data_IF_596416054392
#
_entry.id   IF_596416054392
#
_cell.length_a   1.000
_cell.length_b   1.000
_cell.length_c   1.000
_cell.angle_alpha   90.00
_cell.angle_beta   90.00
_cell.angle_gamma   90.00
#
_symmetry.space_group_name_H-M   'P 1'
#
loop_
_entity.id
_entity.type
_entity.pdbx_description
1 polymer ?
#
# COMPACT_ATOMS: atom_id res chain seq x y z
N UNK A 1 -19.93 -21.87 -24.35
CA UNK A 1 -19.73 -21.24 -25.84
C UNK A 1 -18.97 -19.87 -25.72
N UNK A 2 -17.98 -20.29 -26.87
CA UNK A 2 -16.93 -19.40 -26.90
C UNK A 2 -17.61 -18.22 -27.99
N UNK A 3 -18.00 -17.04 -27.59
CA UNK A 3 -18.14 -15.83 -28.47
C UNK A 3 -17.01 -15.56 -29.50
N UNK A 4 -16.91 -16.07 -30.29
CA UNK A 4 -16.17 -15.60 -31.04
C UNK A 4 -16.11 -14.16 -31.66
N UNK A 5 -15.57 -12.86 -31.11
CA UNK A 5 -15.14 -11.47 -31.74
C UNK A 5 -14.98 -12.14 -32.87
N UNK A 6 -15.84 -11.39 -34.18
CA UNK A 6 -15.67 -11.32 -35.32
C UNK A 6 -14.74 -10.06 -36.31
N UNK A 7 -13.86 -10.00 -37.40
CA UNK A 7 -13.00 -9.25 -37.54
C UNK A 7 -13.61 -7.89 -37.20
N UNK A 8 -12.47 -6.81 -36.25
CA UNK A 8 -12.96 -5.39 -36.17
C UNK A 8 -12.98 -4.72 -37.25
N UNK A 9 -13.77 -3.99 -37.59
CA UNK A 9 -14.63 -3.42 -38.57
C UNK A 9 -13.78 -2.10 -38.61
N UNK A 10 -13.50 -1.23 -39.49
CA UNK A 10 -12.70 0.00 -40.53
C UNK A 10 -13.13 0.93 -39.82
N UNK A 11 -14.28 1.11 -39.54
CA UNK A 11 -14.95 2.30 -38.51
C UNK A 11 -14.89 2.05 -36.57
N UNK A 12 -14.36 0.81 -36.56
CA UNK A 12 -14.17 0.53 -34.82
C UNK A 12 -12.73 1.46 -34.82
N UNK A 13 -11.59 0.46 -35.76
CA UNK A 13 -10.71 0.99 -36.21
C UNK A 13 -10.46 2.62 -35.86
N UNK A 14 -11.53 3.62 -36.72
CA UNK A 14 -11.06 4.54 -36.73
C UNK A 14 -11.31 5.09 -35.59
N UNK A 15 -12.86 4.72 -34.90
CA UNK A 15 -12.58 5.51 -33.32
C UNK A 15 -11.62 5.28 -32.70
N UNK A 16 -11.37 4.26 -32.80
CA UNK A 16 -10.19 4.05 -31.85
C UNK A 16 -9.11 4.75 -31.71
N UNK A 17 -8.78 5.01 -33.14
CA UNK A 17 -7.30 5.74 -33.51
C UNK A 17 -7.18 7.53 -33.27
N UNK A 18 -8.76 7.65 -33.10
CA UNK A 18 -9.52 9.29 -32.80
C UNK A 18 -9.07 9.38 -31.46
N UNK A 19 -9.18 8.46 -30.92
CA UNK A 19 -9.15 8.62 -29.19
C UNK A 19 -8.14 8.73 -28.50
N UNK A 20 -7.12 7.58 -29.25
CA UNK A 20 -5.41 8.24 -29.67
C UNK A 20 -4.80 9.66 -29.50
N UNK A 21 -5.46 10.38 -30.49
CA UNK A 21 -4.65 11.91 -30.55
C UNK A 21 -5.02 12.54 -29.09
N UNK A 22 -5.72 12.49 -27.92
CA UNK A 22 -5.91 13.04 -27.28
C UNK A 22 -5.42 12.03 -25.50
N UNK A 23 -4.85 11.45 -26.28
CA UNK A 23 -4.78 10.41 -25.04
C UNK A 23 -3.54 10.42 -24.33
N UNK A 24 -3.57 10.85 -23.02
CA UNK A 24 -2.56 10.71 -22.09
C UNK A 24 -1.58 9.09 -21.63
N UNK A 25 -1.09 8.76 -22.74
CA UNK A 25 -0.66 7.60 -22.76
C UNK A 25 0.65 7.33 -24.00
N UNK A 26 1.20 6.21 -24.08
CA UNK A 26 1.92 5.99 -25.46
C UNK A 26 1.31 5.50 -25.90
N UNK A 27 0.78 5.17 -27.57
CA UNK A 27 0.00 5.56 -28.48
C UNK A 27 0.70 4.82 -29.68
N UNK A 28 -0.01 4.01 -30.51
CA UNK A 28 0.22 3.53 -31.76
C UNK A 28 0.60 5.15 -32.57
N UNK A 29 -0.15 5.98 -32.52
CA UNK A 29 0.42 7.38 -33.38
C UNK A 29 2.08 7.56 -32.85
N UNK A 30 2.24 7.38 -31.45
CA UNK A 30 3.49 7.95 -31.10
C UNK A 30 4.87 7.28 -31.68
N UNK A 31 4.33 5.68 -31.62
CA UNK A 31 5.36 4.70 -32.32
C UNK A 31 5.54 5.12 -34.04
N UNK A 32 4.49 4.95 -34.57
CA UNK A 32 4.52 5.85 -35.84
C UNK A 32 5.35 6.83 -35.94
N UNK A 33 4.95 7.50 -35.37
CA UNK A 33 5.58 9.63 -35.30
C UNK A 33 7.06 8.67 -34.85
N UNK A 34 7.90 8.50 -33.87
CA UNK A 34 9.33 8.04 -33.31
C UNK A 34 10.06 7.21 -34.53
N UNK A 35 8.97 6.08 -34.74
CA UNK A 35 10.30 5.64 -36.07
C UNK A 35 9.93 6.27 -37.25
N UNK A 36 9.39 6.98 -37.70
CA UNK A 36 9.51 7.83 -39.04
C UNK A 36 10.38 9.38 -38.71
N UNK A 37 10.83 9.38 -37.33
CA UNK A 37 11.50 10.68 -37.07
C UNK A 37 12.68 10.15 -36.95
N UNK A 38 13.67 11.05 -37.87
CA UNK A 38 15.15 11.26 -37.77
C UNK A 38 15.91 12.03 -37.22
N UNK A 39 16.77 11.76 -35.74
CA UNK A 39 17.05 12.25 -34.70
C UNK A 39 16.21 13.08 -34.24
N UNK A 40 15.01 12.87 -34.31
CA UNK A 40 13.80 13.45 -33.52
C UNK A 40 13.29 14.67 -33.94
N UNK A 41 13.82 14.56 -35.63
CA UNK A 41 13.01 15.61 -36.74
C UNK A 41 11.82 14.42 -37.45
N UNK A 42 10.62 14.87 -37.77
CA UNK A 42 9.88 15.04 -37.89
C UNK A 42 9.79 15.88 -39.30
N UNK A 43 9.62 15.16 -40.27
CA UNK A 43 9.03 15.94 -41.62
C UNK A 43 7.76 15.10 -42.74
N UNK A 44 6.22 15.84 -42.27
CA UNK A 44 5.09 15.46 -42.48
C UNK A 44 4.68 15.52 -43.99
N UNK A 45 5.77 16.21 -44.51
CA UNK A 45 5.32 16.57 -46.21
C UNK A 45 6.07 15.54 -47.05
N UNK A 46 7.22 14.63 -46.73
CA UNK A 46 7.66 13.58 -47.27
C UNK A 46 7.34 12.51 -47.15
N UNK A 47 6.16 11.96 -46.57
CA UNK A 47 5.84 9.92 -46.85
C UNK A 47 5.63 9.94 -48.23
N UNK A 48 6.53 9.28 -48.66
CA UNK A 48 6.36 8.49 -50.14
C UNK A 48 5.83 7.28 -49.77
N UNK A 49 4.90 7.39 -50.48
CA UNK A 49 3.83 6.03 -50.58
C UNK A 49 2.38 6.24 -49.53
N UNK A 50 1.33 5.61 -50.61
CA UNK A 50 0.26 5.25 -50.15
C UNK A 50 -0.23 5.47 -48.94
N UNK A 51 -0.32 6.41 -48.20
CA UNK A 51 -0.51 6.97 -47.12
C UNK A 51 -2.04 7.89 -46.74
N UNK A 52 -3.03 7.90 -46.94
CA UNK A 52 -4.68 8.49 -46.95
C UNK A 52 -4.63 9.83 -46.14
N UNK A 53 -4.94 10.62 -46.51
CA UNK A 53 -5.51 12.15 -45.84
C UNK A 53 -5.51 11.84 -44.50
N UNK A 54 -6.06 11.05 -43.76
CA UNK A 54 -7.33 10.92 -42.83
C UNK A 54 -5.68 10.61 -41.50
N UNK A 55 -4.87 9.62 -42.10
CA UNK A 55 -3.73 9.00 -40.91
C UNK A 55 -2.55 10.62 -41.08
N UNK A 56 -2.58 11.39 -41.99
CA UNK A 56 -1.73 12.47 -42.11
C UNK A 56 -3.10 13.31 -40.37
N UNK A 57 -3.98 13.48 -40.88
CA UNK A 57 -4.70 14.37 -39.63
C UNK A 57 -4.74 13.32 -38.29
N UNK A 58 -5.10 12.52 -38.79
CA UNK A 58 -3.96 11.53 -37.11
C UNK A 58 -2.88 12.18 -36.43
N UNK A 59 -1.95 11.72 -37.01
CA UNK A 59 -0.68 12.31 -36.51
C UNK A 59 -0.68 13.80 -36.41
N UNK A 60 -0.81 14.54 -37.23
CA UNK A 60 -0.62 16.21 -36.95
C UNK A 60 -1.90 16.25 -35.22
N UNK A 61 -3.63 16.27 -35.33
CA UNK A 61 -4.32 15.94 -34.22
C UNK A 61 -2.55 15.79 -32.63
N UNK A 62 -2.23 14.77 -32.85
CA UNK A 62 -1.08 13.74 -32.05
C UNK A 62 -0.12 15.07 -31.97
N UNK A 63 0.24 15.42 -32.93
CA UNK A 63 1.24 16.27 -32.90
C UNK A 63 1.14 17.83 -31.80
N UNK A 64 0.06 17.97 -32.10
CA UNK A 64 -0.41 19.51 -31.43
C UNK A 64 -0.60 18.87 -30.06
N UNK A 65 -1.11 17.79 -29.35
CA UNK A 65 -1.52 17.50 -28.10
C UNK A 65 -0.16 17.52 -27.64
N UNK A 66 1.21 16.77 -28.26
CA UNK A 66 2.37 16.73 -27.86
C UNK A 66 3.08 18.16 -27.66
N UNK A 67 2.77 18.94 -28.45
CA UNK A 67 3.10 20.24 -28.15
C UNK A 67 2.44 20.87 -27.14
N UNK A 68 1.37 20.98 -26.95
CA UNK A 68 0.57 21.58 -25.58
C UNK A 68 1.23 21.16 -24.11
N UNK A 69 1.38 19.72 -24.93
CA UNK A 69 2.43 18.74 -23.40
C UNK A 69 3.79 18.97 -23.06
N UNK A 70 4.31 19.87 -23.95
CA UNK A 70 5.76 20.32 -24.05
C UNK A 70 6.81 19.51 -24.42
N UNK A 71 6.17 18.20 -25.34
CA UNK A 71 6.90 16.81 -25.77
C UNK A 71 7.18 17.06 -27.13
N UNK A 72 6.40 17.88 -28.12
CA UNK A 72 6.98 17.94 -29.46
C UNK A 72 6.36 19.89 -29.22
N UNK A 73 7.71 20.16 -30.86
CA UNK A 73 7.48 21.55 -31.42
C UNK A 73 7.91 21.64 -32.66
N UNK A 74 7.13 22.75 -33.04
CA UNK A 74 7.04 23.10 -34.87
C UNK A 74 8.00 23.80 -35.09
N UNK A 75 9.02 23.09 -35.91
CA UNK A 75 10.43 24.22 -36.39
C UNK A 75 9.93 24.76 -37.48
N UNK A 76 9.18 24.27 -38.09
CA UNK A 76 8.88 25.07 -39.52
C UNK A 76 7.74 24.63 -39.57
N UNK A 77 7.03 24.96 -40.54
CA UNK A 77 5.26 24.22 -41.28
C UNK A 77 5.81 23.12 -41.68
N UNK A 78 5.38 22.01 -41.23
CA UNK A 78 5.56 20.59 -41.46
C UNK A 78 6.61 19.79 -40.75
N UNK A 79 7.83 20.34 -40.46
CA UNK A 79 8.93 19.86 -39.99
C UNK A 79 8.71 19.92 -38.31
N UNK A 80 8.87 19.01 -37.20
CA UNK A 80 8.76 18.75 -36.26
C UNK A 80 9.72 18.25 -35.46
N UNK A 81 9.60 18.31 -34.45
CA UNK A 81 10.90 17.78 -33.15
C UNK A 81 10.32 17.61 -32.09
N UNK A 82 10.36 16.06 -31.89
CA UNK A 82 9.91 15.40 -30.83
C UNK A 82 10.70 15.00 -29.76
N UNK A 83 10.50 15.56 -28.57
CA UNK A 83 11.58 15.05 -27.57
C UNK A 83 11.91 13.99 -27.15
N UNK A 84 13.03 13.43 -26.99
CA UNK A 84 13.95 11.96 -26.49
C UNK A 84 12.56 11.23 -25.52
N UNK A 85 12.37 11.93 -24.73
CA UNK A 85 12.09 11.91 -23.25
C UNK A 85 10.26 11.18 -23.83
N UNK A 86 9.93 11.69 -24.62
CA UNK A 86 8.35 11.68 -25.17
C UNK A 86 7.81 10.24 -24.69
N UNK A 87 8.38 9.07 -25.05
CA UNK A 87 8.02 7.57 -25.25
C UNK A 87 8.30 7.58 -23.52
N UNK A 88 9.10 8.19 -22.96
CA UNK A 88 9.14 7.45 -21.28
C UNK A 88 8.03 8.62 -20.22
N UNK A 89 8.17 9.97 -20.67
CA UNK A 89 6.44 10.24 -20.18
C UNK A 89 5.50 10.41 -20.66
N UNK A 90 5.35 9.91 -21.75
CA UNK A 90 3.89 9.20 -22.04
C UNK A 90 3.70 7.87 -21.53
N UNK A 91 4.29 6.97 -21.05
CA UNK A 91 4.26 5.25 -20.41
C UNK A 91 4.12 5.82 -18.89
N UNK A 92 5.03 7.05 -18.32
CA UNK A 92 4.54 6.98 -17.04
C UNK A 92 3.10 8.09 -17.15
N UNK A 93 2.77 8.57 -16.86
CA UNK A 93 1.36 9.53 -17.44
C UNK A 93 0.25 8.37 -17.85
N UNK A 94 0.05 7.55 -18.51
CA UNK A 94 -0.57 6.08 -18.60
C UNK A 94 -0.52 5.71 -17.61
N UNK A 95 0.50 4.88 -17.37
CA UNK A 95 0.42 4.05 -16.01
C UNK A 95 -0.18 4.94 -14.74
N UNK A 96 0.25 6.07 -14.27
CA UNK A 96 -0.27 7.31 -13.75
C UNK A 96 -1.75 6.93 -13.80
N UNK A 97 -2.22 7.12 -14.89
CA UNK A 97 -3.93 7.22 -15.15
C UNK A 97 -4.36 5.90 -14.96
N UNK A 98 -4.26 4.78 -15.34
CA UNK A 98 -4.71 3.47 -15.28
C UNK A 98 -4.60 3.27 -13.32
N UNK A 99 -3.26 3.51 -12.76
CA UNK A 99 -3.21 3.45 -11.49
C UNK A 99 -4.50 4.11 -10.52
N UNK A 100 -4.46 5.84 -10.93
CA UNK A 100 -5.52 6.19 -10.61
C UNK A 100 -6.78 5.64 -10.51
N UNK A 101 -6.95 5.16 -12.27
CA UNK A 101 -8.61 4.21 -12.44
C UNK A 101 -8.97 3.50 -11.37
N UNK A 102 -7.13 2.37 -11.29
CA UNK A 102 -7.21 1.39 -10.02
C UNK A 102 -8.12 1.88 -8.46
N UNK A 103 -7.56 2.88 -8.43
CA UNK A 103 -7.79 3.41 -7.10
C UNK A 103 -9.36 3.69 -6.91
N UNK A 104 -9.83 4.85 -7.82
CA UNK A 104 -11.12 5.21 -7.87
C UNK A 104 -11.82 3.64 -7.75
N UNK A 105 -11.97 2.64 -8.53
CA UNK A 105 -12.29 1.44 -8.15
C UNK A 105 -12.22 0.82 -7.09
N UNK A 106 -11.27 0.73 -6.40
CA UNK A 106 -11.06 0.08 -4.87
C UNK A 106 -11.52 0.84 -3.90
N UNK A 107 -11.95 2.43 -3.93
CA UNK A 107 -12.56 3.12 -2.88
C UNK A 107 -13.50 2.97 -3.21
N UNK A 108 -14.50 3.11 -4.14
CA UNK A 108 -15.84 3.05 -5.00
C UNK A 108 -16.39 1.73 -4.50
N UNK A 109 -15.32 0.21 -4.30
CA UNK A 109 -15.88 -0.76 -3.58
C UNK A 109 -16.13 -0.86 -1.97
N UNK A 110 -14.93 -0.07 -1.76
CA UNK A 110 -15.01 -0.32 0.00
C UNK A 110 -16.11 0.93 0.59
N UNK A 111 -16.94 1.65 -0.74
CA UNK A 111 -17.85 2.18 0.22
C UNK A 111 -17.10 3.53 0.92
N UNK A 112 -16.38 4.13 0.65
CA UNK A 112 -15.66 5.43 1.12
C UNK A 112 -15.96 6.57 0.42
N UNK A 113 -16.57 7.52 0.99
CA UNK A 113 -17.53 8.70 0.38
C UNK A 113 -15.90 9.86 -0.31
N UNK A 114 -16.01 9.44 -1.44
CA UNK A 114 -14.67 10.41 -2.43
C UNK A 114 -14.62 11.84 -1.62
N UNK A 115 -15.45 12.24 -1.49
CA UNK A 115 -15.87 13.98 -0.99
C UNK A 115 -14.25 14.35 -0.59
N UNK A 116 -13.68 15.54 -1.49
CA UNK A 116 -12.38 15.96 -1.00
C UNK A 116 -11.22 14.63 -0.77
N UNK A 117 -10.92 14.04 -1.35
CA UNK A 117 -9.57 13.16 -0.69
C UNK A 117 -9.16 13.35 -2.13
N UNK A 118 -7.74 13.37 -1.96
CA UNK A 118 -6.77 13.35 -2.88
C UNK A 118 -6.30 12.04 -3.26
N UNK A 119 -5.71 11.72 -4.37
CA UNK A 119 -4.84 10.59 -4.66
C UNK A 119 -3.62 10.79 -5.06
N UNK A 120 -2.67 9.77 -4.36
CA UNK A 120 -1.62 10.08 -4.67
C UNK A 120 -0.72 8.51 -4.61
N UNK A 121 0.60 8.73 -5.62
CA UNK A 121 1.50 7.55 -5.79
C UNK A 121 2.38 7.42 -4.91
N UNK A 122 2.38 6.54 -3.73
CA UNK A 122 3.47 6.76 -3.23
C UNK A 122 5.05 6.00 -4.09
N UNK A 123 5.81 6.97 -3.68
CA UNK A 123 7.23 7.40 -3.75
C UNK A 123 8.22 6.53 -2.92
N UNK A 124 8.06 5.20 -3.45
CA UNK A 124 8.58 4.29 -3.09
C UNK A 124 10.21 4.06 -3.33
N UNK A 125 11.02 5.09 -4.35
CA UNK A 125 12.01 5.22 -4.49
C UNK A 125 12.95 6.56 -4.06
N UNK A 126 12.11 7.35 -2.74
CA UNK A 126 12.30 8.08 -2.20
C UNK A 126 13.06 7.28 -0.53
N UNK A 127 13.52 7.09 0.25
CA UNK A 127 13.90 6.60 1.41
C UNK A 127 13.36 7.07 2.69
N UNK A 128 13.39 8.53 2.16
CA UNK A 128 12.78 9.37 3.42
C UNK A 128 11.15 9.46 3.19
N UNK A 129 10.29 8.91 2.28
CA UNK A 129 8.85 8.90 2.03
C UNK A 129 8.20 7.59 2.98
N UNK A 130 7.48 8.08 3.91
CA UNK A 130 6.90 7.19 4.79
C UNK A 130 5.35 7.73 4.89
N UNK A 131 4.68 7.06 5.30
CA UNK A 131 2.95 6.48 4.96
C UNK A 131 2.46 5.88 5.99
N UNK A 132 1.73 6.65 7.16
CA UNK A 132 0.82 5.28 7.82
C UNK A 132 -0.37 5.53 7.63
N UNK A 133 -1.51 4.58 7.95
CA UNK A 133 -2.69 4.75 7.42
C UNK A 133 -3.68 3.40 7.77
N UNK A 134 -4.63 3.21 7.35
CA UNK A 134 -5.59 2.20 7.19
C UNK A 134 -5.45 1.53 5.68
N UNK A 135 -5.45 -0.04 5.67
CA UNK A 135 -5.51 -0.97 4.25
C UNK A 135 -6.81 -0.53 3.91
N UNK A 136 -7.27 0.06 2.45
CA UNK A 136 -8.60 -0.05 2.27
C UNK A 136 -8.93 -1.21 1.12
N UNK A 137 -7.56 -1.26 0.47
CA UNK A 137 -7.74 -2.73 -0.54
C UNK A 137 -6.18 -3.47 -0.62
N UNK A 138 -6.10 -4.35 -1.06
CA UNK A 138 -5.31 -5.03 -1.70
C UNK A 138 -5.45 -5.77 -2.77
N UNK A 139 -4.55 -5.53 -4.52
CA UNK A 139 -4.65 -6.00 -5.49
C UNK A 139 -3.46 -6.45 -6.11
N UNK A 140 -3.51 -7.18 -7.31
CA UNK A 140 -2.29 -7.53 -8.28
C UNK A 140 -1.99 -6.05 -9.33
N UNK A 141 -0.85 -5.89 -9.14
CA UNK A 141 -0.29 -4.44 -10.35
C UNK A 141 0.00 -4.86 -11.17
N UNK A 142 0.29 -6.11 -11.84
CA UNK A 142 1.00 -7.09 -12.98
C UNK A 142 0.50 -8.50 -12.68
N UNK A 143 0.05 -9.42 -13.66
CA UNK A 143 -0.79 -10.33 -13.97
C UNK A 143 0.57 -11.40 -14.08
N UNK A 144 1.40 -10.60 -15.04
CA UNK A 144 2.88 -11.59 -15.26
C UNK A 144 3.81 -12.12 -14.02
N UNK A 145 3.93 -11.21 -13.67
CA UNK A 145 5.09 -10.92 -12.21
C UNK A 145 4.52 -10.93 -10.98
N UNK A 146 2.82 -11.89 -10.61
CA UNK A 146 2.30 -11.51 -9.67
C UNK A 146 2.80 -10.46 -9.08
N UNK A 147 3.05 -9.33 -9.32
CA UNK A 147 3.18 -8.11 -8.10
C UNK A 147 2.11 -7.29 -7.77
N UNK A 148 2.18 -7.33 -6.43
CA UNK A 148 0.80 -6.75 -5.73
C UNK A 148 1.13 -5.31 -5.47
N UNK A 149 -0.28 -4.80 -5.72
CA UNK A 149 -0.55 -3.28 -4.72
C UNK A 149 -1.58 -3.67 -3.21
N UNK A 150 -1.37 -2.27 -2.86
CA UNK A 150 -2.06 -1.68 -1.65
C UNK A 150 -2.72 -0.14 -1.98
N UNK A 151 -3.88 0.01 -1.37
CA UNK A 151 -4.21 1.30 -1.45
C UNK A 151 -4.29 1.53 -0.01
N UNK A 152 -4.08 2.62 0.38
CA UNK A 152 -4.02 3.06 2.21
C UNK A 152 -4.68 4.16 1.92
N UNK A 153 -5.60 4.53 3.41
CA UNK A 153 -5.97 5.51 3.70
C UNK A 153 -5.27 6.49 4.70
N UNK A 154 -4.32 7.23 4.43
CA UNK A 154 -3.57 7.99 4.87
C UNK A 154 -3.93 9.03 6.18
N UNK A 155 -3.17 8.99 7.31
CA UNK A 155 -2.85 9.83 8.35
C UNK A 155 -2.94 11.30 7.51
N UNK A 156 -2.27 11.49 6.81
CA UNK A 156 -2.58 13.00 6.03
C UNK A 156 -3.99 12.84 5.03
N UNK A 157 -4.99 12.48 5.13
CA UNK A 157 -6.10 12.22 4.62
C UNK A 157 -5.74 12.31 3.38
N UNK A 158 -4.70 11.78 2.50
CA UNK A 158 -5.22 10.71 1.37
C UNK A 158 -5.05 9.57 0.97
N UNK A 159 -5.58 9.57 -0.43
CA UNK A 159 -5.24 8.11 -1.27
C UNK A 159 -4.09 7.83 -1.23
N UNK A 160 -3.33 6.58 -0.51
CA UNK A 160 -1.70 6.60 -1.23
C UNK A 160 -1.50 4.83 -1.91
N UNK A 161 -1.60 5.05 -3.21
CA UNK A 161 -0.95 3.80 -3.92
C UNK A 161 -0.14 3.34 -3.79
N UNK A 162 0.59 2.41 -3.45
CA UNK A 162 1.98 1.65 -3.45
C UNK A 162 1.88 -0.10 -4.25
N UNK A 163 3.07 0.11 -5.24
CA UNK A 163 3.29 -1.28 -5.77
C UNK A 163 3.86 -2.03 -4.49
N UNK A 164 3.87 -2.66 -4.04
CA UNK A 164 4.79 -3.44 -2.88
C UNK A 164 5.45 -5.02 -3.23
N UNK A 165 5.41 -4.98 -4.63
CA UNK A 165 5.89 -6.46 -5.52
C UNK A 165 5.23 -7.89 -4.91
N UNK A 166 5.91 -8.34 -4.89
CA UNK A 166 5.04 -10.05 -4.32
C UNK A 166 5.40 -10.25 -2.95
N UNK A 167 4.60 -10.18 -1.97
CA UNK A 167 4.53 -10.27 -0.96
C UNK A 167 3.78 -12.01 -0.30
N UNK A 168 4.79 -12.71 -0.07
CA UNK A 168 4.43 -14.34 0.85
C UNK A 168 2.22 -14.03 1.88
N UNK A 169 1.65 -15.22 1.56
CA UNK A 169 0.78 -15.16 1.70
C UNK A 169 0.29 -14.92 3.13
N UNK A 170 1.37 -15.13 4.32
CA UNK A 170 1.32 -14.84 5.37
C UNK A 170 1.84 -13.13 6.03
N UNK A 171 2.56 -12.66 4.43
CA UNK A 171 2.39 -11.39 5.27
C UNK A 171 1.69 -10.08 4.38
N UNK A 172 0.68 -11.08 3.70
CA UNK A 172 -0.69 -10.20 3.29
C UNK A 172 -1.38 -9.28 4.26
N UNK A 173 -1.66 -7.85 4.17
CA UNK A 173 -2.11 -7.38 4.93
C UNK A 173 -3.41 -7.70 4.71
N UNK A 174 -4.73 -7.43 5.83
CA UNK A 174 -5.62 -7.42 5.76
C UNK A 174 -6.39 -6.45 5.60
N UNK A 175 -7.46 -5.83 4.99
CA UNK A 175 -8.26 -4.76 4.66
C UNK A 175 -8.70 -4.44 6.10
N UNK A 176 -8.64 -3.39 6.66
CA UNK A 176 -8.89 -2.18 7.54
C UNK A 176 -7.89 -2.33 8.86
N UNK A 177 -6.79 -2.92 8.24
CA UNK A 177 -5.41 -2.91 9.34
C UNK A 177 -4.54 -1.45 9.31
N UNK A 178 -3.66 -1.18 10.11
CA UNK A 178 -2.75 -0.01 10.17
C UNK A 178 -1.56 -0.69 9.52
N UNK A 179 -1.46 0.00 8.70
CA UNK A 179 0.11 -0.44 8.31
C UNK A 179 0.81 1.61 7.96
N UNK A 180 2.32 1.10 7.99
CA UNK A 180 3.32 1.98 7.69
C UNK A 180 3.81 1.50 6.17
N UNK A 181 3.65 2.23 5.35
CA UNK A 181 4.39 2.06 3.85
C UNK A 181 5.83 3.11 4.04
N UNK A 182 7.00 2.27 3.51
CA UNK A 182 8.62 3.41 3.66
C UNK A 182 9.08 2.76 2.03
N UNK A 183 9.44 4.11 1.86
CA UNK A 183 10.37 3.95 0.76
C UNK A 183 11.97 3.11 0.64
N UNK A 184 12.23 2.91 -0.06
CA UNK A 184 13.45 1.82 -0.25
C UNK A 184 14.87 2.35 -0.40
N UNK A 185 15.87 2.13 0.62
CA UNK A 185 17.16 3.34 -0.27
C UNK A 185 17.81 2.44 -1.42
N UNK A 186 18.10 3.13 -1.85
CA UNK A 186 19.14 3.00 -3.20
C UNK A 186 20.21 1.75 -3.12
N UNK A 187 20.56 0.55 -3.58
CA UNK A 187 21.20 -0.69 -3.15
C UNK A 187 20.08 -1.76 -4.27
N UNK A 188 18.54 -1.54 -4.25
CA UNK A 188 17.87 -2.50 -4.33
C UNK A 188 18.11 -2.61 -6.55
N UNK A 189 17.62 -4.03 -6.89
CA UNK A 189 17.84 -3.96 -8.26
C UNK A 189 16.55 -3.17 -8.74
N UNK A 190 17.16 -2.24 -10.09
CA UNK A 190 15.92 -1.59 -10.87
C UNK A 190 14.67 -1.95 -10.55
N UNK A 191 14.06 -3.09 -11.19
CA UNK A 191 13.11 -3.35 -10.65
C UNK A 191 12.38 -3.15 -9.65
N UNK A 192 12.84 -3.05 -8.28
CA UNK A 192 12.14 -3.44 -7.53
C UNK A 192 12.13 -1.81 -6.75
N UNK A 193 13.07 -0.83 -7.05
CA UNK A 193 13.05 0.30 -6.72
C UNK A 193 12.20 1.06 -6.78
N UNK A 194 10.98 0.92 -6.89
CA UNK A 194 9.89 1.46 -6.82
C UNK A 194 8.92 0.43 -6.18
N UNK A 195 9.12 0.12 -5.39
CA UNK A 195 8.44 -1.26 -4.65
C UNK A 195 8.28 -0.61 -3.01
N UNK A 196 7.29 -0.44 -2.41
CA UNK A 196 7.30 0.16 -0.64
C UNK A 196 7.29 -0.74 -0.08
N UNK A 197 7.80 -0.92 1.11
CA UNK A 197 8.13 -1.86 2.68
C UNK A 197 6.61 -1.53 3.02
N UNK A 198 6.53 -2.64 3.59
CA UNK A 198 5.35 -3.11 4.63
C UNK A 198 5.42 -3.16 6.03
N UNK A 199 5.45 -2.22 7.06
CA UNK A 199 4.75 -2.18 8.41
C UNK A 199 3.41 -2.12 8.59
N UNK A 200 3.31 -3.65 9.51
CA UNK A 200 2.02 -3.75 9.88
C UNK A 200 2.16 -3.11 11.17
N UNK A 201 1.41 -2.11 11.75
CA UNK A 201 1.16 -1.35 12.87
C UNK A 201 0.23 -1.77 13.68
N UNK A 202 -0.16 -2.56 13.14
CA UNK A 202 -1.72 -3.39 13.80
C UNK A 202 -2.58 -4.38 13.46
N UNK A 203 -2.29 -5.47 14.16
CA UNK A 203 -2.88 -6.67 13.52
C UNK A 203 -4.80 -6.75 14.03
N UNK A 204 -5.11 -5.86 14.36
CA UNK A 204 -6.47 -6.02 14.59
C UNK A 204 -6.82 -4.20 13.99
N UNK A 205 -8.21 -3.89 13.21
CA UNK A 205 -9.05 -2.79 12.84
C UNK A 205 -8.59 -1.48 13.64
N UNK A 206 -9.22 -0.54 13.26
CA UNK A 206 -8.50 0.46 13.84
C UNK A 206 -10.07 0.63 15.00
N UNK A 207 -11.20 0.18 14.59
CA UNK A 207 -12.25 0.02 15.37
C UNK A 207 -12.72 -0.76 16.57
N UNK A 208 -11.68 -1.59 16.62
CA UNK A 208 -11.56 -2.77 17.93
C UNK A 208 -10.81 -2.36 18.79
N UNK A 209 -9.21 -0.70 18.59
CA UNK A 209 -8.46 -0.71 19.41
C UNK A 209 -9.16 -0.13 20.64
N UNK A 210 -9.92 0.86 20.70
CA UNK A 210 -10.23 1.57 21.52
C UNK A 210 -10.78 0.47 22.91
N UNK A 211 -11.82 -0.61 22.35
CA UNK A 211 -11.89 -1.41 23.55
C UNK A 211 -11.31 -2.57 23.79
N UNK A 212 -9.65 -2.19 23.06
CA UNK A 212 -9.38 -3.90 22.94
C UNK A 212 -8.45 -4.07 24.26
N UNK A 213 -8.28 -5.24 25.16
CA UNK A 213 -7.94 -5.78 26.47
C UNK A 213 -6.12 -5.36 25.73
N UNK A 214 -5.70 -5.95 25.21
CA UNK A 214 -4.03 -5.76 25.05
C UNK A 214 -3.37 -4.32 24.35
N UNK A 215 -2.35 -4.06 24.48
CA UNK A 215 -1.35 -3.47 24.01
C UNK A 215 -1.80 -2.76 22.74
N UNK A 216 -2.46 -1.38 22.27
CA UNK A 216 -2.34 -1.01 20.83
C UNK A 216 -1.52 -0.16 20.09
N UNK A 217 -1.62 0.14 18.83
CA UNK A 217 -1.61 1.24 18.49
C UNK A 217 -1.63 2.63 19.07
N UNK A 218 -2.71 2.74 19.07
CA UNK A 218 -3.18 3.95 19.95
C UNK A 218 -2.71 4.02 21.86
N UNK A 219 -2.61 3.29 22.17
CA UNK A 219 -1.63 3.48 23.50
C UNK A 219 -0.26 4.08 23.21
N UNK A 220 0.75 3.46 22.01
CA UNK A 220 1.88 4.12 21.65
C UNK A 220 2.18 4.37 21.17
N UNK A 221 0.80 5.40 20.49
CA UNK A 221 0.42 7.14 20.02
C UNK A 221 0.49 8.04 21.14
N UNK A 222 -0.22 7.25 21.96
CA UNK A 222 -0.66 8.45 23.36
C UNK A 222 0.48 8.65 24.37
N UNK A 223 1.63 7.47 24.31
CA UNK A 223 2.98 7.62 24.83
C UNK A 223 4.02 7.86 24.23
N UNK A 224 3.95 8.15 23.22
CA UNK A 224 5.24 8.38 21.84
C UNK A 224 5.85 9.69 22.51
N UNK A 225 6.73 10.04 22.27
CA UNK A 225 8.12 11.42 22.78
C UNK A 225 7.70 11.94 21.21
N UNK A 226 7.18 11.85 20.52
CA UNK A 226 7.20 12.57 18.96
C UNK A 226 5.39 11.71 18.15
N UNK A 227 4.55 11.55 18.60
CA UNK A 227 2.99 10.88 18.18
C UNK A 227 3.24 11.20 16.90
N UNK A 228 2.88 10.27 15.65
CA UNK A 228 2.76 10.59 14.41
C UNK A 228 1.43 11.64 13.94
N UNK A 229 1.99 12.69 13.62
CA UNK A 229 1.04 13.54 13.14
C UNK A 229 -0.12 13.46 12.00
N UNK A 230 -1.45 14.05 12.13
CA UNK A 230 -2.12 13.52 11.43
C UNK A 230 -3.35 14.85 11.19
N UNK A 231 -4.19 14.47 10.11
CA UNK A 231 -5.11 15.79 9.96
C UNK A 231 -6.48 15.31 10.53
N UNK A 232 -7.22 16.23 11.14
CA UNK A 232 -8.74 15.71 11.71
C UNK A 232 -9.57 15.93 10.05
N UNK A 233 -9.05 14.63 9.71
CA UNK A 233 -10.15 14.57 8.47
C UNK A 233 -10.41 13.57 8.07
N UNK A 234 -11.17 12.64 7.19
CA UNK A 234 -10.95 11.07 6.81
C UNK A 234 -10.55 10.35 7.85
N UNK A 235 -9.06 9.32 7.46
CA UNK A 235 -8.51 8.42 8.58
C UNK A 235 -8.46 9.38 9.70
N UNK A 236 -7.90 10.92 9.21
CA UNK A 236 -7.02 10.78 10.95
C UNK A 236 -8.47 11.40 11.82
N UNK A 237 -9.12 11.74 11.50
CA UNK A 237 -10.45 12.04 12.39
C UNK A 237 -11.33 10.98 13.08
N UNK A 238 -10.93 9.50 12.36
CA UNK A 238 -11.64 8.42 12.59
C UNK A 238 -10.76 8.08 13.84
N UNK A 239 -9.31 7.99 13.53
CA UNK A 239 -8.62 7.73 14.49
C UNK A 239 -8.58 9.05 16.17
N UNK A 240 -8.40 10.31 15.87
CA UNK A 240 -8.81 11.25 16.52
C UNK A 240 -9.84 10.46 17.47
N UNK A 241 -11.06 10.02 17.31
CA UNK A 241 -11.93 9.75 17.99
C UNK A 241 -11.52 8.05 18.63
N UNK A 242 -10.84 7.56 17.99
CA UNK A 242 -10.34 6.14 18.54
C UNK A 242 -9.56 6.37 19.35
N UNK A 243 -8.62 7.53 19.84
CA UNK A 243 -8.15 7.78 20.77
C UNK A 243 -8.57 8.56 22.00
N UNK A 244 -9.22 9.06 21.50
CA UNK A 244 -10.41 9.43 22.62
C UNK A 244 -10.72 8.43 23.30
N UNK A 245 -11.80 7.69 22.69
CA UNK A 245 -12.32 6.41 22.96
C UNK A 245 -11.03 5.36 24.08
N UNK A 246 -9.94 5.20 23.73
CA UNK A 246 -8.84 4.65 23.98
C UNK A 246 -8.44 5.43 25.36
N UNK A 247 -8.36 6.63 25.27
CA UNK A 247 -8.20 7.29 26.78
C UNK A 247 -8.80 7.07 27.83
N UNK A 248 -10.24 6.85 27.37
CA UNK A 248 -11.19 6.76 28.78
C UNK A 248 -11.39 5.29 28.81
N UNK A 249 -11.51 4.42 28.02
CA UNK A 249 -11.14 3.05 28.45
C UNK A 249 -9.99 2.73 29.47
N UNK A 250 -8.67 3.54 28.70
CA UNK A 250 -7.74 3.44 29.86
C UNK A 250 -7.89 4.15 31.65
N UNK A 251 -8.34 4.84 31.50
CA UNK A 251 -8.81 5.86 32.63
C UNK A 251 -9.51 4.27 33.49
N UNK A 252 -10.73 4.69 32.72
CA UNK A 252 -11.88 4.03 33.45
C UNK A 252 -11.34 2.14 34.14
N UNK A 253 -10.78 1.89 33.13
CA UNK A 253 -9.28 0.65 33.67
C UNK A 253 -8.33 0.93 35.00
N UNK A 254 -8.20 1.88 35.21
CA UNK A 254 -6.93 2.52 35.79
C UNK A 254 -5.68 2.41 35.18
N UNK A 255 -5.77 2.06 33.92
CA UNK A 255 -4.20 2.05 33.27
C UNK A 255 -3.49 3.72 33.15
N UNK A 256 -4.57 4.66 33.09
CA UNK A 256 -4.50 6.10 33.36
C UNK A 256 -4.77 6.91 34.01
N UNK A 257 -4.68 8.09 34.39
CA UNK A 257 -5.13 9.13 35.82
C UNK A 257 -4.85 10.43 34.92
N UNK A 258 -6.03 11.14 35.33
CA UNK A 258 -5.94 12.11 34.77
C UNK A 258 -5.39 13.10 36.33
N UNK A 259 -4.07 14.15 36.22
CA UNK A 259 -3.12 14.99 37.16
C UNK A 259 -3.61 16.22 36.74
N UNK A 260 -3.76 17.33 37.18
CA UNK A 260 -4.05 18.63 36.71
C UNK A 260 -4.01 18.67 35.31
N UNK A 261 -5.44 17.89 34.82
CA UNK A 261 -5.33 18.23 33.18
C UNK A 261 -5.00 17.08 32.22
N UNK A 262 -3.39 16.94 32.93
CA UNK A 262 -2.46 15.74 32.15
C UNK A 262 -2.87 14.42 32.03
N UNK A 263 -3.22 13.57 31.06
CA UNK A 263 -2.54 12.09 31.43
C UNK A 263 -1.60 11.53 31.81
N UNK A 264 -1.96 10.90 32.75
CA UNK A 264 -0.37 10.47 33.73
C UNK A 264 -0.65 8.63 33.22
N UNK A 265 0.54 8.29 32.78
CA UNK A 265 -0.25 6.87 32.34
C UNK A 265 1.24 5.88 33.85
N UNK A 266 0.40 4.68 34.06
CA UNK A 266 0.62 3.52 35.23
C UNK A 266 2.10 3.60 34.99
N UNK A 267 3.06 3.03 34.98
CA UNK A 267 4.35 2.44 35.06
C UNK A 267 4.02 0.94 34.30
N UNK A 268 4.65 1.26 33.54
CA UNK A 268 5.19 -0.19 32.38
C UNK A 268 3.42 -0.80 32.05
N UNK A 269 2.65 0.32 31.57
CA UNK A 269 1.25 0.21 30.84
C UNK A 269 1.03 -0.82 30.00
N UNK A 270 2.48 -0.57 28.92
CA UNK A 270 2.07 -1.93 28.02
C UNK A 270 2.44 -2.58 28.19
N UNK A 271 3.42 -2.90 28.98
CA UNK A 271 3.69 -4.91 29.56
C UNK A 271 2.57 -5.30 30.13
N UNK A 272 1.86 -4.71 30.71
CA UNK A 272 0.51 -5.03 31.59
C UNK A 272 -0.54 -5.09 30.50
N UNK A 273 -0.73 -4.36 29.44
CA UNK A 273 -2.11 -4.94 28.92
C UNK A 273 -1.86 -6.19 28.03
N UNK A 274 -0.37 -5.72 27.45
CA UNK A 274 0.41 -7.12 26.91
C UNK A 274 -0.18 -8.58 27.29
N UNK A 275 0.23 -8.68 29.25
CA UNK A 275 0.51 -9.31 29.54
C UNK A 275 -1.26 -10.30 29.62
N UNK A 276 -2.33 -9.37 29.64
CA UNK A 276 -3.46 -9.64 30.11
C UNK A 276 -3.99 -10.08 28.55
N UNK A 277 -4.12 -9.71 27.34
CA UNK A 277 -4.09 -9.60 25.91
C UNK A 277 -3.83 -11.45 25.94
N UNK A 278 -2.24 -11.52 26.35
CA UNK A 278 -1.69 -12.97 26.41
C UNK A 278 -2.41 -14.04 27.03
N UNK A 279 -2.66 -13.41 28.20
CA UNK A 279 -2.83 -14.94 29.05
C UNK A 279 -4.82 -14.79 28.77
N UNK A 280 -5.26 -13.69 28.37
CA UNK A 280 -6.69 -13.94 27.90
C UNK A 280 -6.87 -15.09 26.62
N UNK A 281 -5.42 -14.91 25.78
CA UNK A 281 -5.52 -15.48 24.17
C UNK A 281 -5.05 -17.15 24.44
N UNK A 282 -4.13 -17.20 25.35
CA UNK A 282 -3.65 -18.50 25.70
C UNK A 282 -4.77 -19.77 26.76
N UNK A 283 -5.66 -19.17 27.87
CA UNK A 283 -6.21 -19.34 27.83
C UNK A 283 -7.66 -20.09 27.16
N UNK A 284 -7.87 -18.94 26.16
CA UNK A 284 -8.88 -19.62 24.82
C UNK A 284 -8.11 -20.45 24.16
N UNK A 285 -6.52 -20.57 24.32
CA UNK A 285 -6.26 -21.64 22.66
C UNK A 285 -6.06 -22.85 23.91
N UNK A 286 -5.74 -22.54 25.03
CA UNK A 286 -5.90 -24.14 25.65
C UNK A 286 -6.68 -24.74 25.68
N UNK A 287 -8.18 -24.42 25.76
CA UNK A 287 -9.20 -25.07 25.26
C UNK A 287 -9.68 -25.59 24.08
N UNK A 288 -9.29 -24.70 22.89
CA UNK A 288 -8.54 -25.00 21.43
C UNK A 288 -7.81 -26.20 21.38
N UNK A 289 -6.98 -26.25 22.20
CA UNK A 289 -5.97 -26.72 21.52
C UNK A 289 -5.86 -28.57 22.50
N UNK A 290 -6.46 -28.06 23.63
CA UNK A 290 -6.13 -29.53 24.46
C UNK A 290 -5.20 -29.76 25.20
N UNK A 291 -4.23 -28.41 25.34
CA UNK A 291 -3.05 -28.51 26.17
C UNK A 291 -3.30 -27.30 26.55
N UNK A 292 -2.21 -27.56 27.78
CA UNK A 292 -1.86 -26.37 29.16
C UNK A 292 -1.23 -25.15 28.60
N UNK A 293 -1.66 -23.91 28.71
CA UNK A 293 -1.10 -22.98 28.43
C UNK A 293 -0.91 -22.35 29.78
N UNK A 294 0.71 -21.95 29.52
CA UNK A 294 1.91 -21.48 30.35
C UNK A 294 2.52 -19.77 29.75
N UNK A 295 2.02 -18.79 31.61
CA UNK A 295 2.69 -17.96 31.18
C UNK A 295 4.06 -17.52 30.74
N UNK A 296 4.51 -17.20 29.71
CA UNK A 296 5.72 -16.57 29.17
C UNK A 296 7.23 -16.57 30.50
N UNK A 297 6.95 -15.59 30.95
CA UNK A 297 8.15 -14.86 32.65
C UNK A 297 8.39 -16.40 33.08
N UNK A 298 9.64 -16.17 33.07
CA UNK A 298 10.62 -17.60 33.66
C UNK A 298 10.71 -18.49 32.81
N UNK A 299 9.81 -18.49 31.58
CA UNK A 299 10.13 -20.26 30.98
C UNK A 299 11.42 -20.21 30.22
N UNK A 300 12.40 -21.10 30.69
CA UNK A 300 13.41 -20.86 29.40
C UNK A 300 13.71 -21.92 28.75
N UNK A 301 12.90 -22.12 28.11
CA UNK A 301 12.74 -23.20 26.33
C UNK A 301 14.03 -23.49 25.48
N UNK A 302 15.01 -23.78 25.61
CA UNK A 302 16.05 -24.02 24.97
C UNK A 302 15.40 -24.89 23.30
N UNK A 303 14.29 -25.65 23.10
CA UNK A 303 14.09 -25.77 21.82
C UNK A 303 12.17 -25.61 22.23
N UNK A 304 11.50 -25.46 21.64
CA UNK A 304 10.42 -25.88 20.96
C UNK A 304 9.61 -25.84 19.62
N UNK A 305 8.68 -26.68 19.04
CA UNK A 305 7.83 -26.48 18.21
C UNK A 305 7.13 -25.27 17.95
N UNK A 306 7.56 -24.83 16.53
CA UNK A 306 6.46 -23.78 16.47
C UNK A 306 5.07 -23.96 15.62
N UNK A 307 3.69 -24.42 16.53
CA UNK A 307 2.86 -25.07 16.10
C UNK A 307 1.99 -23.73 14.47
N UNK A 308 2.05 -22.49 14.61
CA UNK A 308 1.10 -21.51 14.33
C UNK A 308 1.18 -19.63 15.07
N UNK A 309 0.11 -18.89 14.70
CA UNK A 309 0.90 -17.53 15.11
C UNK A 309 -0.71 -17.42 15.38
N UNK A 310 -0.79 -16.61 16.46
CA UNK A 310 -2.13 -15.84 16.89
C UNK A 310 -1.64 -14.06 16.65
N UNK A 311 -2.95 -13.47 16.38
CA UNK A 311 -2.77 -12.30 16.06
C UNK A 311 -3.92 -11.85 16.99
N UNK A 312 -3.00 -10.52 17.55
CA UNK A 312 -3.34 -10.08 18.74
C UNK A 312 -3.45 -8.58 18.77
N UNK A 313 -4.23 -8.01 19.78
CA UNK A 313 -4.23 -6.47 19.63
C UNK A 313 -2.55 -6.06 20.17
N UNK A 314 -2.06 -6.55 20.92
CA UNK A 314 -0.41 -6.61 21.56
C UNK A 314 0.31 -6.90 20.30
N UNK A 315 -0.34 -7.65 19.23
CA UNK A 315 1.20 -7.91 17.84
C UNK A 315 0.96 -9.44 17.75
N UNK A 316 1.81 -9.93 16.52
CA UNK A 316 1.37 -11.31 16.27
C UNK A 316 2.23 -12.27 17.67
N UNK A 317 1.94 -13.02 17.54
CA UNK A 317 2.48 -14.26 18.75
C UNK A 317 2.45 -15.68 17.84
N UNK A 318 3.83 -15.89 18.20
CA UNK A 318 3.95 -17.44 17.88
C UNK A 318 3.20 -18.61 19.50
N UNK A 319 2.50 -19.54 18.32
CA UNK A 319 2.05 -20.84 19.18
C UNK A 319 3.27 -21.84 19.83
N UNK A 320 4.21 -21.47 20.51
CA UNK A 320 5.25 -22.40 20.15
C UNK A 320 5.05 -24.11 22.00
N UNK A 321 5.16 -24.82 21.81
CA UNK A 321 5.27 -26.12 22.46
C UNK A 321 6.06 -26.72 22.33
N UNK A 322 6.03 -27.35 23.95
CA UNK A 322 6.95 -28.62 24.59
C UNK A 322 6.11 -29.61 25.09
N UNK A 323 6.08 -30.54 24.99
CA UNK A 323 5.49 -32.13 25.45
C UNK A 323 3.70 -31.50 25.74
N UNK A 324 3.26 -31.25 26.50
CA UNK A 324 1.72 -31.03 26.65
C UNK A 324 1.22 -29.35 26.96
N UNK A 325 2.56 -29.01 27.03
CA UNK A 325 2.57 -27.29 27.71
C UNK A 325 2.49 -26.35 26.17
N UNK A 326 2.04 -25.47 26.54
CA UNK A 326 2.63 -24.38 24.75
C UNK A 326 2.58 -22.69 25.79
N UNK A 327 3.17 -22.43 25.18
CA UNK A 327 3.03 -21.01 24.90
C UNK A 327 2.97 -19.64 23.97
N UNK A 328 2.84 -18.47 24.25
CA UNK A 328 2.78 -17.32 23.27
C UNK A 328 4.13 -16.54 23.54
N UNK A 329 4.98 -16.44 22.36
CA UNK A 329 5.70 -15.80 22.34
C UNK A 329 5.78 -14.56 21.31
N UNK A 330 6.51 -13.35 21.72
CA UNK A 330 6.23 -12.31 20.67
C UNK A 330 7.09 -13.19 19.53
N UNK A 331 5.98 -12.67 17.99
CA UNK A 331 6.88 -13.43 16.38
C UNK A 331 8.34 -13.40 16.46
N UNK A 332 8.85 -12.17 16.71
CA UNK A 332 10.08 -12.30 16.19
C UNK A 332 11.26 -13.01 17.33
N UNK A 333 10.72 -13.30 18.50
CA UNK A 333 11.60 -14.13 19.46
C UNK A 333 11.39 -15.55 19.26
N UNK A 334 10.36 -15.88 18.36
CA UNK A 334 9.91 -17.46 17.81
C UNK A 334 10.91 -17.53 16.85
N UNK A 335 11.15 -16.81 16.02
CA UNK A 335 12.29 -16.46 14.71
C UNK A 335 14.05 -17.13 15.64
N UNK A 336 14.29 -17.17 16.60
CA UNK A 336 15.30 -17.48 17.11
C UNK A 336 15.25 -18.82 17.81
N UNK A 337 13.97 -18.95 18.11
CA UNK A 337 13.99 -20.79 18.74
C UNK A 337 13.92 -21.55 17.64
N UNK A 338 13.30 -21.25 16.73
CA UNK A 338 13.46 -22.07 15.29
C UNK A 338 14.27 -22.26 14.62
N UNK A 339 15.44 -21.49 15.27
CA UNK A 339 16.79 -21.59 15.02
C UNK A 339 18.01 -22.34 15.87
N UNK A 340 17.47 -22.80 16.84
CA UNK A 340 17.98 -23.71 17.61
C UNK A 340 18.56 -22.86 18.65
N UNK A 341 18.97 -21.33 19.18
CA UNK A 341 19.16 -20.23 19.91
C UNK A 341 17.70 -20.20 21.02
N UNK A 342 18.09 -20.13 22.24
CA UNK A 342 17.41 -20.62 23.22
C UNK A 342 17.09 -19.20 23.16
N UNK A 343 15.96 -18.83 23.75
CA UNK A 343 15.02 -17.55 24.14
C UNK A 343 14.85 -17.65 26.03
N UNK A 344 15.61 -16.74 26.47
CA UNK A 344 14.91 -15.99 27.85
C UNK A 344 13.88 -15.11 27.41
N UNK A 345 12.53 -15.73 28.07
CA UNK A 345 11.97 -14.58 27.93
C UNK A 345 11.57 -13.83 29.48
#
# INVERSE_FOLDING_TARGET
MTLELGPETVDELQRKLTREIDAERFTRIDRALLRDADGGILSTGSTQGRDDGQFRALRMGRLRKLERMGLASELKPGIWRIADRTEAVLRELGQRNDIIKTMQRCVKKAGIEQGARTFNIFKADDPNARITGKVVSLGLSNEITEGQFVVVDGLDGKLHYADVGQLKPNDLPREGLLLTLRGQSTGVEPTHRNQARLFVESHAPLEQLPTAVGATWLDRQLLANRPIRFVDRGFGAEVKSALRQRQRWLVENGYMSERGGQLVARRRLLEKLTRKDVAMAGSRLEKELGRSFQEAPGVNWKSAQALGSVRLASGRFAIVQKGKEFLLVPWRQALLLSKGRGVSL
#
